data_IF_092571539499
#
_entry.id   IF_092571539499
#
_cell.length_a   1.000
_cell.length_b   1.000
_cell.length_c   1.000
_cell.angle_alpha   90.00
_cell.angle_beta   90.00
_cell.angle_gamma   90.00
#
_symmetry.space_group_name_H-M   'P 1'
#
loop_
_entity.id
_entity.type
_entity.pdbx_description
1 polymer ?
#
# COMPACT_ATOMS: atom_id res chain seq x y z
N UNK A 1 2.14 10.62 4.45
CA UNK A 1 1.93 9.28 5.47
C UNK A 1 2.65 8.36 4.69
N UNK A 2 3.27 7.42 5.18
CA UNK A 2 3.97 6.17 5.40
C UNK A 2 2.94 5.33 4.77
N UNK A 3 3.11 4.06 4.12
CA UNK A 3 3.12 2.84 3.61
C UNK A 3 2.34 1.75 4.68
N UNK A 4 3.09 1.92 5.77
CA UNK A 4 2.73 1.72 7.46
C UNK A 4 1.51 1.99 7.61
N UNK A 5 1.24 3.18 7.83
CA UNK A 5 -0.09 4.09 8.08
C UNK A 5 -1.16 3.52 7.20
N UNK A 6 -0.74 3.81 5.95
CA UNK A 6 -1.79 3.45 4.80
C UNK A 6 -2.43 1.93 4.58
N UNK A 7 -1.94 0.69 5.35
CA UNK A 7 -1.72 -0.23 5.38
C UNK A 7 -2.80 -1.06 6.75
N UNK A 8 -1.96 -0.28 7.56
CA UNK A 8 -2.58 -0.12 9.13
C UNK A 8 -4.14 0.07 9.05
N UNK A 9 -4.48 1.25 8.52
CA UNK A 9 -5.54 1.78 8.22
C UNK A 9 -6.99 1.07 7.64
N UNK A 10 -6.18 0.25 6.40
CA UNK A 10 -6.96 -0.96 5.61
C UNK A 10 -7.27 -2.09 6.17
N UNK A 11 -6.53 -2.40 6.90
CA UNK A 11 -6.20 -2.95 7.95
C UNK A 11 -7.47 -2.67 9.21
N UNK A 12 -7.56 -2.05 9.85
CA UNK A 12 -8.50 -1.62 11.31
C UNK A 12 -10.14 -1.42 10.19
N UNK A 13 -9.86 -1.09 8.85
CA UNK A 13 -11.40 -0.69 8.36
C UNK A 13 -11.77 -1.56 7.88
N UNK A 14 -11.11 -2.86 7.42
CA UNK A 14 -11.68 -3.95 7.15
C UNK A 14 -12.04 -4.00 5.93
N UNK A 15 -10.98 -3.39 4.73
CA UNK A 15 -11.48 -3.03 3.49
C UNK A 15 -11.64 -3.97 2.78
N UNK A 16 -12.38 -4.37 1.82
CA UNK A 16 -12.76 -5.64 1.45
C UNK A 16 -11.65 -5.55 -0.19
N UNK A 17 -10.17 -5.36 -0.32
CA UNK A 17 -9.18 -4.79 -1.24
C UNK A 17 -8.18 -5.75 -1.00
N UNK A 18 -7.40 -6.16 -2.06
CA UNK A 18 -6.21 -6.63 -2.28
C UNK A 18 -5.18 -5.86 -2.87
N UNK A 19 -3.75 -5.94 -2.33
CA UNK A 19 -2.98 -4.96 -2.81
C UNK A 19 -1.84 -6.22 -3.65
N UNK A 20 -1.99 -5.59 -5.19
CA UNK A 20 -1.11 -6.36 -6.00
C UNK A 20 0.45 -5.44 -6.25
N UNK A 21 1.35 -6.40 -5.89
CA UNK A 21 2.92 -5.99 -6.41
C UNK A 21 3.11 -6.37 -7.84
N UNK A 22 2.00 -6.20 -8.35
CA UNK A 22 2.38 -6.83 -10.25
C UNK A 22 3.10 -8.57 -10.21
N UNK A 23 3.18 -8.94 -9.05
CA UNK A 23 3.49 -10.43 -9.03
C UNK A 23 2.08 -11.39 -8.85
N UNK A 24 1.68 -10.93 -7.33
CA UNK A 24 0.47 -11.50 -6.61
C UNK A 24 -0.46 -10.54 -5.97
N UNK A 25 -1.60 -11.25 -5.43
CA UNK A 25 -2.10 -10.40 -4.27
C UNK A 25 -2.15 -10.62 -3.29
N UNK A 26 -2.25 -9.66 -2.46
CA UNK A 26 -1.79 -9.19 -0.78
C UNK A 26 -2.97 -8.88 0.00
N UNK A 27 -3.09 -9.25 1.05
CA UNK A 27 -3.68 -8.62 2.45
C UNK A 27 -2.95 -7.21 2.59
N UNK A 28 -3.57 -6.25 3.46
CA UNK A 28 -2.98 -5.50 3.65
C UNK A 28 -1.92 -5.40 5.28
N UNK A 29 -2.73 -6.52 6.06
CA UNK A 29 -1.61 -7.11 7.12
C UNK A 29 -0.97 -8.46 7.25
N UNK A 30 -1.11 -9.19 5.94
CA UNK A 30 0.82 -9.73 5.39
C UNK A 30 1.61 -9.03 4.89
N UNK A 31 0.91 -7.77 4.13
CA UNK A 31 2.16 -6.47 3.57
C UNK A 31 2.69 -6.27 5.01
N UNK A 32 2.15 -5.79 6.22
CA UNK A 32 2.43 -5.42 7.24
C UNK A 32 3.52 -6.28 7.39
N UNK A 33 3.05 -7.36 7.86
CA UNK A 33 4.35 -8.36 8.94
C UNK A 33 5.35 -8.84 7.95
N UNK A 34 5.15 -8.64 6.37
CA UNK A 34 6.37 -9.45 5.82
C UNK A 34 7.68 -8.32 5.44
N UNK A 35 6.87 -6.95 5.01
CA UNK A 35 7.87 -5.76 4.64
C UNK A 35 8.77 -5.46 5.78
N UNK A 36 9.89 -4.93 5.06
CA UNK A 36 10.89 -4.53 5.61
C UNK A 36 10.01 -3.29 6.25
N UNK A 37 11.39 -2.82 7.55
CA UNK A 37 10.73 -1.79 8.25
C UNK A 37 10.78 -0.16 7.40
N UNK A 38 11.91 -0.28 6.55
CA UNK A 38 12.20 0.87 5.77
C UNK A 38 11.34 0.81 4.44
N UNK A 39 10.76 0.07 4.09
CA UNK A 39 9.85 -0.45 2.91
C UNK A 39 8.35 0.23 3.74
N UNK A 40 8.21 -0.03 4.91
CA UNK A 40 7.13 0.52 5.37
C UNK A 40 6.94 1.77 5.75
N UNK A 41 8.17 2.55 6.22
CA UNK A 41 8.60 3.77 6.30
C UNK A 41 8.75 4.54 4.89
N UNK A 42 8.66 3.91 3.88
CA UNK A 42 8.10 4.85 2.54
C UNK A 42 7.12 5.97 2.47
N UNK A 43 7.33 7.03 2.30
CA UNK A 43 5.99 7.95 2.26
C UNK A 43 5.25 7.78 0.85
N UNK A 44 3.81 7.65 1.15
CA UNK A 44 3.20 6.90 0.02
C UNK A 44 1.24 7.92 -0.24
N UNK A 45 1.03 7.79 -0.99
CA UNK A 45 -0.12 7.73 -1.37
C UNK A 45 -1.30 6.88 -1.78
N UNK A 46 -2.59 6.63 -0.77
CA UNK A 46 -2.70 5.78 -1.19
C UNK A 46 -4.47 6.37 -1.80
N UNK A 47 -4.27 6.55 -3.54
CA UNK A 47 -5.35 6.54 -4.63
C UNK A 47 -6.40 5.53 -4.13
N UNK A 48 -7.34 5.56 -3.99
CA UNK A 48 -8.65 4.93 -3.68
C UNK A 48 -9.16 4.40 -5.20
N UNK A 49 -9.13 2.74 -4.97
CA UNK A 49 -9.36 2.24 -6.26
C UNK A 49 -8.57 1.98 -6.90
N UNK A 50 -7.32 2.63 -7.15
CA UNK A 50 -6.33 2.67 -8.00
C UNK A 50 -5.00 1.74 -7.49
N UNK A 51 -4.22 2.72 -6.57
CA UNK A 51 -2.89 2.17 -6.13
C UNK A 51 -2.53 2.68 -4.87
N UNK A 52 -1.47 2.09 -4.29
CA UNK A 52 -0.80 2.72 -3.71
C UNK A 52 0.47 3.47 -3.90
N UNK A 53 0.76 4.13 -4.26
CA UNK A 53 2.38 5.19 -4.84
C UNK A 53 3.02 5.64 -3.58
N UNK A 54 4.67 5.40 -3.97
CA UNK A 54 5.77 5.82 -2.58
C UNK A 54 5.53 7.96 -3.36
N UNK A 55 5.88 8.54 -2.54
CA UNK A 55 6.24 10.22 -3.07
C UNK A 55 7.86 10.10 -2.95
N UNK A 56 8.03 10.90 -3.87
CA UNK A 56 9.80 11.01 -4.15
C UNK A 56 10.25 12.41 -3.18
N UNK A 57 11.38 12.10 -2.90
CA UNK A 57 11.89 13.53 -2.23
C UNK A 57 11.26 15.00 -2.53
N UNK A 58 10.67 15.27 -4.07
CA UNK A 58 10.24 16.46 -4.38
C UNK A 58 8.24 16.05 -4.07
N UNK A 59 8.31 15.64 -3.54
CA UNK A 59 6.70 15.56 -3.17
C UNK A 59 5.63 14.68 -4.44
N UNK A 60 6.42 14.53 -5.44
CA UNK A 60 5.28 14.03 -6.74
C UNK A 60 5.07 12.60 -6.38
N UNK A 61 4.10 11.49 -6.59
CA UNK A 61 4.29 10.29 -6.82
C UNK A 61 5.11 10.21 -7.57
N UNK A 62 5.74 8.61 -7.62
CA UNK A 62 6.70 8.22 -7.84
C UNK A 62 6.09 6.82 -8.50
N UNK A 63 6.98 5.96 -8.18
CA UNK A 63 6.43 4.38 -8.45
C UNK A 63 5.42 3.94 -7.42
N UNK A 64 4.61 3.37 -8.60
CA UNK A 64 3.56 2.56 -7.84
C UNK A 64 4.12 1.04 -7.22
N UNK A 65 3.83 1.13 -5.74
CA UNK A 65 4.07 0.25 -5.25
C UNK A 65 3.26 -0.97 -5.45
N UNK A 66 1.67 -1.09 -5.43
CA UNK A 66 0.78 -1.84 -5.33
C UNK A 66 -0.52 -1.10 -6.20
N UNK A 67 -0.95 -2.03 -7.26
CA UNK A 67 -2.52 -1.99 -7.18
C UNK A 67 -3.69 -2.25 -6.60
N UNK A 68 -4.33 -1.01 -6.57
CA UNK A 68 -5.77 -2.03 -5.62
C UNK A 68 -6.42 -2.54 -6.39
N UNK A 69 -7.20 -3.74 -5.43
CA UNK A 69 -7.97 -4.17 -6.82
C UNK A 69 -9.42 -4.84 -5.17
N UNK A 70 -10.42 -4.81 -5.71
CA UNK A 70 -11.69 -5.51 -5.48
C UNK A 70 -11.58 -6.58 -4.86
N UNK A 71 -11.54 -7.40 -3.17
CA UNK A 71 -12.25 -8.55 -2.94
C UNK A 71 -12.69 -9.26 -3.35
N UNK A 72 -12.97 -10.31 -4.18
CA UNK A 72 -14.03 -10.92 -4.76
C UNK A 72 -15.16 -11.74 -3.48
#
# INVERSE_FOLDING_TARGET
>A
MSLKEILQSLVEKSVPILLNDSEKDWEAGELLSKLSERTLKTQAHLQHGLYIAEINEGGYLGRVMFKVKPKA
#
